data_IF_182962773052
#
_entry.id   IF_182962773052
#
_cell.length_a   1.000
_cell.length_b   1.000
_cell.length_c   1.000
_cell.angle_alpha   90.00
_cell.angle_beta   90.00
_cell.angle_gamma   90.00
#
_symmetry.space_group_name_H-M   'P 1'
#
loop_
_entity.id
_entity.type
_entity.pdbx_description
1 polymer ?
#
# COMPACT_ATOMS: atom_id res chain seq x y z
N UNK A 1 -7.63 -4.71 14.49
CA UNK A 1 -6.77 -5.76 15.14
C UNK A 1 -7.00 -6.94 15.05
N UNK A 2 -6.44 -8.05 14.12
CA UNK A 2 -6.34 -8.35 13.33
C UNK A 2 -7.76 -9.74 13.66
N UNK A 3 -8.26 -10.14 14.55
CA UNK A 3 -9.68 -10.57 14.23
C UNK A 3 -11.06 -9.71 13.54
N UNK A 4 -10.81 -8.58 14.43
CA UNK A 4 -11.97 -7.30 13.77
C UNK A 4 -12.01 -7.38 12.52
N UNK A 5 -10.20 -7.26 11.54
CA UNK A 5 -10.25 -6.85 10.23
C UNK A 5 -10.50 -7.88 9.56
N UNK A 6 -10.11 -9.01 9.77
CA UNK A 6 -10.60 -10.45 9.07
C UNK A 6 -12.49 -10.34 9.28
N UNK A 7 -12.67 -9.85 10.05
CA UNK A 7 -14.22 -10.76 10.07
C UNK A 7 -15.21 -8.98 9.33
N UNK A 8 -14.83 -7.97 9.29
CA UNK A 8 -14.90 -7.14 8.15
C UNK A 8 -15.08 -7.70 6.73
N UNK A 9 -13.49 -8.56 6.92
CA UNK A 9 -13.25 -9.30 4.95
C UNK A 9 -14.33 -9.97 4.87
N UNK A 10 -15.31 -11.24 5.87
CA UNK A 10 -15.70 -12.02 5.60
C UNK A 10 -16.63 -11.51 5.24
N UNK A 11 -17.00 -10.16 6.12
CA UNK A 11 -18.25 -9.63 5.74
C UNK A 11 -18.60 -9.53 4.26
N UNK A 12 -17.60 -8.66 4.09
CA UNK A 12 -18.11 -8.21 2.64
C UNK A 12 -17.77 -9.10 1.02
N UNK A 13 -17.02 -10.19 1.82
CA UNK A 13 -16.98 -11.15 0.52
C UNK A 13 -18.36 -11.39 -0.29
N UNK A 14 -19.43 -11.74 0.38
CA UNK A 14 -20.22 -12.00 0.06
C UNK A 14 -21.28 -11.36 -0.97
N UNK A 15 -20.74 -9.47 -0.73
CA UNK A 15 -21.61 -8.77 -1.11
C UNK A 15 -20.72 -7.94 -2.44
N UNK A 16 -19.50 -8.38 -2.89
CA UNK A 16 -18.45 -7.83 -3.65
C UNK A 16 -19.03 -7.69 -5.20
N UNK A 17 -20.29 -9.00 -5.58
CA UNK A 17 -20.69 -9.22 -6.79
C UNK A 17 -19.38 -9.01 -7.36
N UNK A 18 -18.11 -9.68 -7.44
CA UNK A 18 -17.36 -9.74 -8.60
C UNK A 18 -16.08 -8.58 -8.42
N UNK A 19 -16.68 -7.76 -7.68
CA UNK A 19 -15.79 -6.37 -7.58
C UNK A 19 -14.19 -6.85 -7.11
N UNK A 20 -13.15 -6.68 -7.37
CA UNK A 20 -11.57 -7.21 -6.72
C UNK A 20 -11.46 -6.18 -5.70
N UNK A 21 -10.99 -6.98 -4.25
CA UNK A 21 -11.00 -6.62 -3.22
C UNK A 21 -9.77 -5.69 -2.78
N UNK A 22 -9.20 -4.24 -2.69
CA UNK A 22 -7.61 -4.40 -1.79
C UNK A 22 -7.91 -4.26 -0.38
N UNK A 23 -7.53 -4.29 0.56
CA UNK A 23 -7.20 -3.79 1.76
C UNK A 23 -5.93 -2.70 1.69
N UNK A 24 -6.47 -2.03 3.02
CA UNK A 24 -5.38 -0.86 3.53
C UNK A 24 -5.43 -0.93 4.78
N UNK A 25 -4.12 -1.60 5.12
CA UNK A 25 -3.72 -1.34 7.02
C UNK A 25 -3.69 -0.53 7.56
N UNK A 26 -3.46 0.74 6.53
CA UNK A 26 -2.46 2.47 7.23
C UNK A 26 -1.84 1.94 8.77
N UNK A 27 -1.17 1.23 8.87
CA UNK A 27 -0.12 0.68 8.92
C UNK A 27 -0.38 0.06 10.24
N UNK A 28 -1.33 -0.03 10.53
CA UNK A 28 -2.16 -0.67 11.86
C UNK A 28 -1.41 -2.20 12.44
N UNK A 29 -0.54 -2.77 11.67
CA UNK A 29 -0.72 -4.57 11.70
C UNK A 29 1.05 -3.93 12.25
N UNK A 30 1.03 -5.17 13.02
CA UNK A 30 2.72 -5.77 13.79
C UNK A 30 3.47 -6.21 12.06
N UNK A 31 4.78 -6.62 12.35
CA UNK A 31 5.34 -7.50 11.24
C UNK A 31 4.82 -8.94 11.72
N UNK A 32 4.96 -9.68 12.42
CA UNK A 32 3.80 -10.77 13.14
C UNK A 32 2.29 -11.09 12.91
N UNK A 33 1.67 -9.93 12.90
CA UNK A 33 0.28 -9.39 12.78
C UNK A 33 0.61 -9.67 10.87
N UNK A 34 0.75 -8.62 10.41
CA UNK A 34 1.55 -8.90 8.42
C UNK A 34 1.46 -10.43 7.83
N UNK A 35 2.22 -10.76 8.74
CA UNK A 35 2.65 -12.63 8.27
C UNK A 35 1.56 -13.26 8.45
N UNK A 36 0.88 -13.37 9.15
CA UNK A 36 -0.63 -14.04 9.72
C UNK A 36 -1.21 -13.33 8.54
N UNK A 37 -1.95 -12.28 8.13
CA UNK A 37 -2.75 -11.22 7.29
C UNK A 37 -2.70 -11.92 5.82
N UNK A 38 -1.36 -11.42 5.10
CA UNK A 38 -1.23 -11.22 3.96
C UNK A 38 -1.63 -13.35 2.93
N UNK A 39 -1.19 -14.43 3.81
CA UNK A 39 -1.49 -15.67 3.16
C UNK A 39 -3.32 -15.51 3.12
N UNK A 40 -3.58 -15.48 4.96
CA UNK A 40 -4.87 -15.23 4.97
C UNK A 40 -6.26 -14.65 3.77
N UNK A 41 -5.52 -13.24 3.33
CA UNK A 41 -6.13 -12.37 2.46
C UNK A 41 -6.02 -12.88 0.89
N UNK A 42 -5.12 -13.08 0.43
CA UNK A 42 -4.94 -13.77 -0.61
C UNK A 42 -5.58 -15.38 -1.03
N UNK A 43 -6.08 -16.34 -0.08
CA UNK A 43 -6.95 -17.21 0.28
C UNK A 43 -8.12 -16.72 -0.26
N UNK A 44 -8.40 -15.32 -0.06
CA UNK A 44 -9.76 -14.46 -0.08
C UNK A 44 -10.06 -13.80 -1.35
N UNK A 45 -9.67 -13.86 -2.15
CA UNK A 45 -8.85 -13.20 -2.91
C UNK A 45 -8.80 -11.74 -3.27
N UNK A 46 -7.77 -11.38 -2.19
CA UNK A 46 -7.45 -9.93 -1.99
C UNK A 46 -6.21 -9.71 -3.00
N UNK A 47 -6.32 -9.04 -4.10
CA UNK A 47 -5.26 -8.13 -5.05
C UNK A 47 -4.38 -7.67 -4.76
N UNK A 48 -4.32 -6.72 -3.56
CA UNK A 48 -3.29 -5.86 -2.82
C UNK A 48 -3.80 -5.79 -1.56
N UNK A 49 -2.12 -5.02 -0.63
CA UNK A 49 -2.31 -4.81 0.57
C UNK A 49 -1.90 -3.56 0.49
N UNK A 50 -2.30 -2.26 1.65
CA UNK A 50 -1.84 -1.17 1.06
C UNK A 50 -1.41 -0.70 2.62
N UNK A 51 -0.18 -0.66 2.62
CA UNK A 51 0.50 0.10 4.15
C UNK A 51 0.11 -0.67 5.53
N UNK A 52 1.24 -2.49 5.25
CA UNK A 52 0.82 -2.99 6.34
C UNK A 52 1.14 -2.72 7.85
N UNK A 53 2.58 -1.84 7.88
CA UNK A 53 2.88 -1.82 9.06
C UNK A 53 3.31 -0.21 9.30
N UNK A 54 3.52 0.43 9.98
CA UNK A 54 3.77 1.81 10.98
C UNK A 54 4.58 2.16 9.46
N UNK A 55 4.61 3.26 9.18
CA UNK A 55 5.32 4.20 8.67
C UNK A 55 6.75 5.02 9.34
N UNK A 56 7.59 4.73 9.50
CA UNK A 56 9.15 4.63 10.18
C UNK A 56 10.29 5.17 9.76
N UNK A 57 11.52 5.38 10.46
CA UNK A 57 12.74 5.59 9.23
C UNK A 57 13.18 3.95 10.03
N UNK A 58 13.53 3.57 8.70
CA UNK A 58 14.16 1.99 8.25
C UNK A 58 12.96 1.14 8.17
N UNK A 59 11.72 1.83 7.76
CA UNK A 59 10.22 0.83 7.56
C UNK A 59 10.64 0.10 6.79
N UNK A 60 11.32 0.20 5.61
CA UNK A 60 11.87 -0.96 3.91
C UNK A 60 12.21 -1.88 4.60
N UNK A 61 12.91 -2.15 5.67
CA UNK A 61 13.19 -3.33 6.38
C UNK A 61 12.12 -4.29 7.11
N UNK A 62 11.06 -3.52 7.61
CA UNK A 62 9.55 -4.33 7.81
C UNK A 62 9.25 -4.79 6.21
N UNK A 63 9.12 -3.85 5.17
CA UNK A 63 8.68 -4.90 3.74
C UNK A 63 9.63 -5.36 2.92
N UNK A 64 10.87 -5.88 3.51
CA UNK A 64 11.93 -6.36 2.74
C UNK A 64 11.80 -8.24 3.64
N UNK A 65 11.16 -7.95 5.01
CA UNK A 65 10.67 -9.18 5.53
C UNK A 65 9.58 -9.89 5.70
N UNK A 66 8.59 -9.45 5.35
CA UNK A 66 7.52 -9.60 4.19
C UNK A 66 7.66 -9.85 2.38
N UNK A 67 8.83 -9.31 2.06
CA UNK A 67 7.98 -9.96 0.34
C UNK A 67 8.69 -11.22 0.41
N UNK A 68 9.06 -11.73 0.91
CA UNK A 68 9.49 -13.63 0.51
C UNK A 68 8.16 -14.04 1.17
N UNK A 69 7.11 -14.02 1.95
CA UNK A 69 6.13 -14.51 2.60
C UNK A 69 4.51 -13.59 2.20
N UNK A 70 4.63 -12.95 1.21
CA UNK A 70 3.68 -12.27 0.95
C UNK A 70 3.32 -12.86 -0.60
N UNK A 71 2.43 -13.18 -0.55
CA UNK A 71 2.09 -13.96 -1.85
C UNK A 71 1.33 -12.82 -2.81
N UNK A 72 0.81 -11.67 -2.25
CA UNK A 72 0.12 -10.62 -2.87
C UNK A 72 1.01 -9.16 -2.71
N UNK A 73 0.85 -8.07 -3.73
CA UNK A 73 1.59 -7.53 -4.09
C UNK A 73 1.13 -5.95 -2.71
N UNK A 74 2.76 -5.79 -2.20
CA UNK A 74 2.18 -4.80 -0.95
C UNK A 74 2.83 -3.54 -1.75
N UNK A 75 2.09 -2.28 -0.92
CA UNK A 75 2.05 -1.09 -1.94
C UNK A 75 2.01 -0.53 -0.71
N UNK A 76 3.25 0.84 -0.80
CA UNK A 76 3.70 1.75 0.32
C UNK A 76 2.74 3.11 0.33
N UNK A 77 2.22 4.06 0.70
CA UNK A 77 1.00 4.85 0.87
C UNK A 77 2.16 5.81 2.16
N UNK A 78 1.77 5.55 3.20
CA UNK A 78 2.39 6.37 4.79
C UNK A 78 4.07 6.65 4.71
N UNK A 79 4.22 5.17 4.50
CA UNK A 79 5.78 5.42 3.75
C UNK A 79 6.53 5.97 3.12
N UNK A 80 5.89 6.46 1.81
CA UNK A 80 6.72 7.35 0.87
C UNK A 80 6.22 8.40 0.70
N UNK A 81 6.65 9.44 1.30
CA UNK A 81 6.29 10.45 0.67
C UNK A 81 7.06 11.50 -0.07
N UNK A 82 8.38 11.22 -0.67
CA UNK A 82 8.88 11.97 -1.91
C UNK A 82 9.93 10.71 -2.36
N UNK A 83 10.43 10.73 -3.37
CA UNK A 83 11.92 10.80 -4.02
C UNK A 83 12.64 9.79 -3.95
N UNK A 84 13.08 10.61 -2.51
CA UNK A 84 14.53 9.07 -1.65
C UNK A 84 13.41 8.41 -0.94
N UNK A 85 12.11 8.15 -0.54
CA UNK A 85 11.49 6.97 0.01
C UNK A 85 11.40 6.06 -0.94
N UNK A 86 11.06 6.48 -2.37
CA UNK A 86 10.14 5.70 -3.67
C UNK A 86 11.23 4.91 -3.58
N UNK A 87 12.95 5.61 -3.86
CA UNK A 87 14.06 4.86 -4.32
C UNK A 87 14.66 3.91 -3.38
N UNK A 88 14.44 4.38 -1.21
CA UNK A 88 14.04 3.26 -0.68
C UNK A 88 13.15 1.89 -0.69
N UNK A 89 12.48 2.11 -1.23
CA UNK A 89 11.29 1.19 -1.09
C UNK A 89 11.47 0.19 -2.53
N UNK A 90 11.48 0.67 -3.27
CA UNK A 90 11.55 0.51 -4.62
C UNK A 90 11.72 -1.23 -4.42
N UNK A 91 12.91 -1.67 -3.68
CA UNK A 91 13.29 -2.86 -4.05
C UNK A 91 12.61 -4.22 -3.13
N UNK A 92 11.72 -3.61 -2.43
CA UNK A 92 10.57 -4.01 -1.38
C UNK A 92 9.21 -3.98 -1.22
N UNK A 93 8.94 -3.29 -2.12
CA UNK A 93 7.45 -3.33 -2.37
C UNK A 93 7.03 -3.24 -4.05
N UNK A 94 5.90 -4.03 -4.59
CA UNK A 94 5.32 -4.02 -5.98
C UNK A 94 4.84 -2.50 -6.32
N UNK A 95 4.56 -1.67 -5.67
CA UNK A 95 3.87 -0.40 -6.07
C UNK A 95 3.62 0.86 -4.77
N UNK A 96 3.55 1.94 -5.48
CA UNK A 96 3.67 3.17 -4.14
C UNK A 96 1.98 3.55 -4.41
N UNK A 97 1.76 4.15 -3.52
CA UNK A 97 0.50 5.27 -3.30
C UNK A 97 0.82 6.59 -3.31
N UNK A 98 0.65 7.59 -4.58
CA UNK A 98 0.81 8.35 -4.97
C UNK A 98 0.02 9.71 -4.37
N UNK A 99 0.20 10.46 -3.63
CA UNK A 99 -0.84 11.20 -3.17
C UNK A 99 0.23 13.49 -3.34
N UNK A 100 -0.83 14.25 -3.88
CA UNK A 100 -0.47 15.13 -4.51
C UNK A 100 0.07 16.04 -2.60
N UNK A 101 -0.63 15.71 -2.18
CA UNK A 101 -0.18 16.44 -0.52
C UNK A 101 0.86 15.89 -0.09
N UNK A 102 1.41 14.80 -0.35
CA UNK A 102 2.67 14.26 -0.02
C UNK A 102 4.14 14.59 -0.86
N UNK A 103 3.47 14.66 -2.22
CA UNK A 103 4.38 14.65 -3.01
C UNK A 103 4.38 16.25 -3.72
N UNK A 104 4.74 17.28 -2.46
CA UNK A 104 5.04 18.55 -1.99
C UNK A 104 4.79 19.44 -3.67
N UNK A 105 3.49 19.29 -4.64
CA UNK A 105 3.21 19.43 -5.60
C UNK A 105 3.41 18.83 -7.37
N UNK A 106 2.63 19.05 -8.10
CA UNK A 106 2.72 18.40 -9.62
C UNK A 106 4.09 17.68 -10.45
N UNK A 107 4.55 18.75 -10.19
CA UNK A 107 6.29 18.81 -10.54
C UNK A 107 7.03 17.69 -9.86
N UNK A 108 7.32 17.46 -8.86
CA UNK A 108 7.75 16.26 -8.03
C UNK A 108 6.88 15.02 -8.27
N UNK A 109 5.44 14.86 -8.09
CA UNK A 109 4.45 13.80 -8.56
C UNK A 109 4.40 13.61 -9.84
N UNK A 110 4.86 14.08 -10.82
CA UNK A 110 5.34 13.90 -12.36
C UNK A 110 6.75 12.40 -12.34
N UNK A 111 7.31 13.77 -11.67
CA UNK A 111 8.74 13.12 -11.34
C UNK A 111 8.98 11.51 -11.39
N UNK A 112 8.20 11.36 -9.40
CA UNK A 112 7.94 10.24 -9.08
C UNK A 112 7.55 9.20 -9.59
N UNK A 113 6.36 9.92 -10.55
CA UNK A 113 5.34 9.11 -11.64
C UNK A 113 6.27 8.01 -12.35
N UNK A 114 7.02 8.83 -13.01
CA UNK A 114 7.96 8.40 -14.38
C UNK A 114 9.07 8.03 -13.67
N UNK A 115 9.92 7.82 -12.50
CA UNK A 115 10.80 7.02 -11.33
C UNK A 115 10.01 5.83 -11.30
N UNK A 116 9.56 5.97 -10.83
CA UNK A 116 7.94 4.84 -10.48
C UNK A 116 8.42 3.14 -11.32
N UNK A 117 7.34 4.15 -12.56
CA UNK A 117 7.53 3.46 -13.44
C UNK A 117 8.67 2.84 -14.17
N UNK A 118 9.74 3.42 -14.33
CA UNK A 118 10.91 3.26 -14.68
C UNK A 118 11.70 1.96 -13.85
N UNK A 119 11.16 1.86 -12.47
CA UNK A 119 11.80 0.72 -11.21
C UNK A 119 10.87 -0.47 -11.50
N UNK A 120 9.96 -0.48 -12.77
CA UNK A 120 9.30 -1.41 -12.21
C UNK A 120 7.68 -1.36 -10.98
N UNK A 121 7.55 -0.70 -10.67
CA UNK A 121 6.46 -0.54 -9.69
C UNK A 121 5.07 0.12 -10.16
N UNK A 122 4.30 -0.78 -9.49
CA UNK A 122 3.04 0.26 -9.86
C UNK A 122 2.46 1.19 -9.10
N UNK A 123 1.85 1.89 -9.73
CA UNK A 123 1.26 3.51 -8.94
C UNK A 123 0.09 3.01 -9.09
N UNK A 124 -0.51 3.74 -7.55
CA UNK A 124 -1.64 4.02 -7.32
C UNK A 124 -1.63 5.49 -7.01
N UNK A 125 -3.06 6.12 -7.76
CA UNK A 125 -2.91 7.82 -7.23
C UNK A 125 -4.46 7.51 -6.39
N UNK A 126 -3.53 8.47 -5.17
CA UNK A 126 -4.61 8.37 -3.72
C UNK A 126 -4.74 9.70 -3.33
N UNK A 127 -5.89 9.79 -3.00
CA UNK A 127 -5.84 11.25 -2.58
C UNK A 127 -6.28 11.16 -0.42
N UNK A 128 -5.94 12.37 -0.04
CA UNK A 128 -7.07 12.14 1.48
C UNK A 128 -8.50 12.39 1.31
N UNK A 129 -9.27 13.11 2.40
CA UNK A 129 -10.95 13.25 2.16
C UNK A 129 -10.31 14.84 1.93
N UNK A 130 -9.84 14.84 0.94
CA UNK A 130 -10.17 16.75 0.04
C UNK A 130 -10.81 17.07 -0.65
N UNK A 131 -10.77 18.90 -0.91
CA UNK A 131 -11.91 18.73 -1.93
C UNK A 131 -11.50 18.38 -3.20
N UNK A 132 -12.54 18.69 -4.05
CA UNK A 132 -12.26 18.31 -5.58
C UNK A 132 -10.67 19.08 -6.30
N UNK A 133 -10.41 19.57 -5.81
CA UNK A 133 -9.37 20.34 -6.25
C UNK A 133 -7.79 19.68 -6.13
N UNK A 134 -8.15 18.63 -5.24
CA UNK A 134 -6.68 17.98 -4.56
C UNK A 134 -7.07 16.37 -4.61
N UNK A 135 -8.45 16.17 -5.43
CA UNK A 135 -8.19 14.83 -5.82
C UNK A 135 -7.24 14.00 -6.78
N UNK A 136 -6.70 13.16 -6.48
CA UNK A 136 -5.76 12.51 -7.43
C UNK A 136 -6.38 11.40 -8.34
N UNK A 137 -7.78 11.21 -8.65
CA UNK A 137 -8.44 10.33 -8.96
C UNK A 137 -9.66 11.23 -9.64
#
# INVERSE_FOLDING_TARGET
GLSHDQALVEALLPVLGGAELQVDANGGWSLEGARQMLPWLAERGVVLVEQPLAASDGDEQGFAALQGAAPIPLVADESCWNLEDLLRLAPHVQGVNLKLLKTGGLSEALLMAQLASRLGLKLMLGCYSDSALLNGA
#
